data_IF_475260832498
#
_entry.id   IF_475260832498
#
_cell.length_a   1.000
_cell.length_b   1.000
_cell.length_c   1.000
_cell.angle_alpha   90.00
_cell.angle_beta   90.00
_cell.angle_gamma   90.00
#
_symmetry.space_group_name_H-M   'P 1'
#
loop_
_entity.id
_entity.type
_entity.pdbx_description
1 polymer ?
#
# COMPACT_ATOMS: atom_id res chain seq x y z
N UNK A 1 4.75 -4.77 34.35
CA UNK A 1 3.66 -4.26 33.65
C UNK A 1 3.31 -5.71 32.63
N UNK A 2 2.03 -5.84 33.26
CA UNK A 2 1.31 -7.10 32.66
C UNK A 2 1.70 -6.64 30.99
N UNK A 3 2.38 -7.95 30.26
CA UNK A 3 2.10 -8.29 28.94
C UNK A 3 1.19 -9.52 28.80
N UNK A 4 -0.42 -9.36 28.92
CA UNK A 4 -1.73 -10.49 28.91
C UNK A 4 -2.12 -9.86 27.48
N UNK A 5 -2.32 -10.50 26.90
CA UNK A 5 -3.56 -10.07 25.13
C UNK A 5 -4.57 -10.78 25.86
N UNK A 6 -5.81 -9.58 26.00
CA UNK A 6 -7.00 -10.35 26.69
C UNK A 6 -7.80 -11.03 25.43
N UNK A 7 -7.37 -10.88 24.12
CA UNK A 7 -7.72 -11.47 22.89
C UNK A 7 -6.97 -11.75 22.07
N UNK A 8 -6.97 -12.92 21.10
CA UNK A 8 -6.10 -13.63 20.37
C UNK A 8 -5.84 -13.24 19.24
N UNK A 9 -6.70 -11.86 18.87
CA UNK A 9 -6.17 -10.67 17.68
C UNK A 9 -6.93 -9.69 18.02
N UNK A 10 -6.47 -8.84 17.63
CA UNK A 10 -7.23 -7.46 17.27
C UNK A 10 -7.51 -7.24 15.83
N UNK A 11 -9.02 -7.42 15.31
CA UNK A 11 -9.36 -7.15 13.80
C UNK A 11 -9.27 -5.73 13.99
N UNK A 12 -8.91 -5.53 12.25
CA UNK A 12 -8.79 -4.20 12.20
C UNK A 12 -10.04 -3.31 11.87
N UNK A 13 -10.79 -2.51 12.33
CA UNK A 13 -12.05 -1.62 11.74
C UNK A 13 -12.20 -0.98 10.21
N UNK A 14 -10.86 -0.82 9.84
CA UNK A 14 -10.50 -0.95 8.15
C UNK A 14 -10.69 -2.20 7.68
N UNK A 15 -11.06 -2.88 6.80
CA UNK A 15 -11.06 -3.48 6.13
C UNK A 15 -9.98 -4.03 4.92
N UNK A 16 -9.18 -2.70 4.29
CA UNK A 16 -8.64 -2.36 3.65
C UNK A 16 -8.82 -2.89 1.89
N UNK A 17 -9.87 -3.21 1.77
CA UNK A 17 -9.96 -3.39 0.43
C UNK A 17 -9.64 -2.97 -0.44
N UNK A 18 -9.44 -1.90 -0.74
CA UNK A 18 -8.20 -1.23 -1.91
C UNK A 18 -7.09 -1.95 -2.13
N UNK A 19 -6.37 -2.12 -0.35
CA UNK A 19 -4.89 -2.16 -0.30
C UNK A 19 -4.90 -3.71 -1.01
N UNK A 20 -5.71 -4.52 -0.55
CA UNK A 20 -6.02 -5.95 -1.11
C UNK A 20 -6.25 -6.14 -2.43
N UNK A 21 -6.57 -5.34 -3.25
CA UNK A 21 -6.93 -5.15 -4.30
C UNK A 21 -6.17 -5.03 -5.05
N UNK A 22 -4.71 -4.22 -4.47
CA UNK A 22 -3.90 -3.42 -5.37
C UNK A 22 -2.96 -4.61 -5.46
N UNK A 23 -2.69 -5.16 -4.33
CA UNK A 23 -2.15 -6.64 -3.93
C UNK A 23 -2.64 -7.44 -5.03
N UNK A 24 -3.29 -7.60 -5.17
CA UNK A 24 -4.27 -8.75 -5.83
C UNK A 24 -3.72 -8.64 -7.71
N UNK A 25 -3.95 -7.15 -8.23
CA UNK A 25 -3.67 -6.51 -9.36
C UNK A 25 -1.88 -6.83 -9.74
N UNK A 26 -1.53 -6.12 -8.55
CA UNK A 26 0.07 -5.93 -8.80
C UNK A 26 1.00 -7.38 -8.58
N UNK A 27 0.16 -8.64 -8.19
CA UNK A 27 0.71 -9.90 -7.28
C UNK A 27 1.84 -10.80 -9.04
N UNK A 28 1.25 -10.74 -9.93
CA UNK A 28 1.93 -11.90 -10.78
C UNK A 28 3.54 -10.53 -11.46
N UNK A 29 3.59 -9.32 -11.06
CA UNK A 29 4.07 -8.27 -11.49
C UNK A 29 5.33 -7.83 -11.04
N UNK A 30 4.81 -8.41 -9.52
CA UNK A 30 5.55 -8.30 -8.18
C UNK A 30 6.63 -9.40 -7.89
N UNK A 31 5.48 -10.83 -8.03
CA UNK A 31 6.58 -12.28 -8.21
C UNK A 31 7.54 -12.39 -9.14
N UNK A 32 7.00 -11.87 -10.55
CA UNK A 32 7.72 -11.77 -12.03
C UNK A 32 9.18 -10.73 -12.02
N UNK A 33 9.08 -9.72 -11.11
CA UNK A 33 9.64 -8.77 -11.00
C UNK A 33 9.46 -7.59 -12.44
N UNK A 34 8.72 -8.44 -13.12
CA UNK A 34 7.97 -7.43 -14.31
C UNK A 34 7.81 -6.02 -14.35
N UNK A 35 7.50 -5.39 -13.12
CA UNK A 35 6.73 -4.06 -12.73
C UNK A 35 5.42 -3.97 -13.89
N UNK A 36 4.96 -2.55 -13.33
CA UNK A 36 3.31 -2.91 -13.91
C UNK A 36 2.80 -1.66 -13.44
N UNK A 37 1.64 -1.10 -14.37
CA UNK A 37 1.38 0.09 -13.91
C UNK A 37 -0.44 0.08 -13.85
N UNK A 38 -0.80 0.63 -13.36
CA UNK A 38 -2.63 0.66 -12.82
C UNK A 38 -3.40 1.72 -12.28
N UNK A 39 -4.70 1.98 -13.12
CA UNK A 39 -5.24 2.95 -12.39
C UNK A 39 -6.46 2.63 -11.96
N UNK A 40 -6.86 3.52 -10.64
CA UNK A 40 -7.95 3.37 -9.28
C UNK A 40 -8.62 4.70 -9.19
N UNK A 41 -9.61 4.34 -9.16
CA UNK A 41 -10.72 5.56 -7.82
C UNK A 41 -10.16 5.35 -6.50
N UNK A 42 -10.26 6.30 -5.75
CA UNK A 42 -9.59 6.44 -4.01
C UNK A 42 -10.79 7.55 -3.86
N UNK A 43 -11.19 7.21 -2.17
CA UNK A 43 -11.97 8.02 -1.62
C UNK A 43 -11.19 8.04 -0.06
N UNK A 44 -11.56 8.74 0.66
CA UNK A 44 -10.90 9.01 1.89
C UNK A 44 -11.15 8.42 3.32
N UNK A 45 -12.28 6.94 2.66
CA UNK A 45 -12.39 5.46 3.82
C UNK A 45 -11.26 4.90 3.08
N UNK A 46 -10.42 5.28 2.26
CA UNK A 46 -9.23 4.50 1.84
C UNK A 46 -7.92 5.17 2.53
N UNK A 47 -7.45 4.12 3.63
CA UNK A 47 -6.44 4.88 4.51
C UNK A 47 -5.44 3.99 4.46
N UNK A 48 -4.14 4.31 4.79
CA UNK A 48 -2.76 3.63 4.94
C UNK A 48 -2.63 3.18 3.49
N UNK A 49 -2.69 3.45 2.43
CA UNK A 49 -2.69 3.06 0.82
C UNK A 49 -0.97 2.59 0.40
N UNK A 50 -0.78 1.79 0.19
CA UNK A 50 0.67 1.85 -0.11
C UNK A 50 1.62 0.99 1.14
N UNK A 51 0.88 0.93 2.57
CA UNK A 51 1.87 -0.24 3.50
C UNK A 51 1.41 -1.39 2.60
N UNK A 52 0.51 -2.11 2.73
CA UNK A 52 0.31 -3.46 2.03
C UNK A 52 0.75 -3.96 1.70
N UNK A 53 0.74 -3.49 0.05
CA UNK A 53 1.48 -3.84 -0.91
C UNK A 53 3.50 -3.23 -0.99
N UNK A 54 3.77 -2.34 -0.18
CA UNK A 54 4.97 -2.35 0.05
C UNK A 54 5.49 -3.46 1.49
N UNK A 55 4.41 -3.77 2.07
CA UNK A 55 4.70 -5.25 3.07
C UNK A 55 5.04 -6.30 1.99
N UNK A 56 4.33 -6.65 0.58
CA UNK A 56 3.93 -7.76 -0.48
C UNK A 56 5.76 -7.63 -0.65
N UNK A 57 6.28 -6.16 -1.71
CA UNK A 57 7.36 -6.12 -2.15
C UNK A 57 8.64 -6.71 -1.54
N UNK A 58 8.80 -6.29 0.44
CA UNK A 58 9.22 -6.01 0.69
C UNK A 58 9.88 -7.55 1.35
N UNK A 59 8.60 -8.45 1.83
CA UNK A 59 8.84 -9.44 1.92
C UNK A 59 9.50 -10.44 0.86
N UNK A 60 8.85 -10.25 -0.43
CA UNK A 60 9.99 -10.91 -1.64
C UNK A 60 10.73 -10.80 -1.91
N UNK A 61 11.26 -9.27 -1.97
CA UNK A 61 12.38 -8.75 -2.80
C UNK A 61 13.14 -7.84 -1.82
N UNK A 62 12.81 -7.56 -0.68
CA UNK A 62 13.55 -6.23 0.89
C UNK A 62 13.17 -4.60 0.27
N UNK A 63 13.70 -3.77 0.98
CA UNK A 63 13.07 -2.88 0.79
C UNK A 63 13.40 -2.12 -0.71
N UNK A 64 14.33 -2.74 -1.09
CA UNK A 64 14.88 -1.81 -2.67
C UNK A 64 14.35 -2.25 -3.76
N UNK A 65 14.21 -4.06 -3.66
CA UNK A 65 14.50 -4.71 -4.68
C UNK A 65 13.43 -4.84 -6.16
N UNK A 66 12.67 -3.84 -6.27
CA UNK A 66 12.03 -3.69 -7.40
C UNK A 66 11.91 -2.15 -7.81
N UNK A 67 13.35 -1.57 -7.71
CA UNK A 67 13.56 -0.62 -8.18
C UNK A 67 13.82 -0.15 -9.36
N UNK A 68 14.18 -1.57 -9.93
CA UNK A 68 14.86 -1.73 -11.06
C UNK A 68 13.34 -2.11 -12.36
N UNK A 69 12.38 -2.51 -11.40
CA UNK A 69 11.17 -3.11 -12.32
C UNK A 69 10.09 -2.14 -11.67
N UNK A 70 9.59 -1.00 -11.90
CA UNK A 70 8.87 -0.49 -10.95
C UNK A 70 7.25 -0.20 -11.05
N UNK A 71 6.64 -0.70 -9.77
CA UNK A 71 5.33 -1.10 -9.63
C UNK A 71 4.46 0.33 -9.42
N UNK A 72 3.88 1.24 -10.33
CA UNK A 72 3.00 2.27 -10.42
C UNK A 72 2.02 1.91 -10.22
N UNK A 73 1.15 3.22 -8.98
CA UNK A 73 -0.51 2.96 -8.95
C UNK A 73 -1.05 4.52 -9.29
N UNK A 74 -1.81 4.91 -10.17
CA UNK A 74 -2.27 6.41 -10.65
C UNK A 74 -3.55 6.12 -9.95
N UNK A 75 -4.20 7.34 -8.36
CA UNK A 75 -5.25 7.18 -8.24
C UNK A 75 -5.93 8.63 -8.61
N UNK A 76 -6.85 8.68 -8.50
CA UNK A 76 -8.08 10.23 -8.98
C UNK A 76 -9.05 10.00 -7.82
N UNK A 77 -9.51 10.99 -7.31
CA UNK A 77 -9.84 11.25 -5.97
C UNK A 77 -9.23 11.48 -4.84
N UNK A 78 -10.54 11.43 -3.63
CA UNK A 78 -9.45 11.75 -2.26
C UNK A 78 -8.90 10.43 -1.65
N UNK A 79 -7.50 10.98 -1.28
CA UNK A 79 -7.16 9.56 -0.22
C UNK A 79 -7.16 10.22 1.02
N UNK A 80 -7.25 9.16 1.76
CA UNK A 80 -7.69 8.59 3.20
C UNK A 80 -6.53 8.79 3.54
N UNK A 81 -6.12 9.18 5.76
CA UNK A 81 -5.51 9.57 6.15
C UNK A 81 -4.23 8.35 5.97
N UNK A 82 -2.81 8.85 6.02
CA UNK A 82 -1.53 7.94 5.66
C UNK A 82 -1.50 7.17 4.54
N UNK A 83 -1.77 7.98 3.01
CA UNK A 83 -1.55 8.06 2.16
C UNK A 83 0.32 7.48 1.55
N UNK A 84 0.67 6.76 0.87
CA UNK A 84 1.93 6.60 0.66
C UNK A 84 2.85 5.80 1.86
N UNK A 85 2.20 5.36 2.86
CA UNK A 85 2.71 4.46 4.19
C UNK A 85 3.76 3.68 3.97
N UNK A 86 5.05 3.92 4.22
CA UNK A 86 6.26 2.84 4.09
C UNK A 86 6.61 2.16 2.75
N UNK A 87 6.33 3.19 2.32
CA UNK A 87 6.69 3.27 0.83
C UNK A 87 8.18 2.12 0.26
N UNK A 88 8.08 1.16 -0.52
CA UNK A 88 8.94 0.42 -0.58
C UNK A 88 9.96 0.88 -1.87
N UNK A 89 10.97 0.99 -2.02
CA UNK A 89 11.65 1.08 -3.26
C UNK A 89 11.49 0.71 -4.59
N UNK A 90 10.59 1.09 -5.66
CA UNK A 90 10.34 0.92 -6.58
C UNK A 90 8.67 0.51 -6.76
N UNK A 91 8.07 0.56 -5.63
CA UNK A 91 6.63 1.43 -5.64
C UNK A 91 6.40 3.13 -5.74
N UNK A 92 5.86 3.48 -6.94
CA UNK A 92 5.41 4.55 -7.29
C UNK A 92 3.91 5.01 -6.97
N UNK A 93 3.16 5.79 -5.86
CA UNK A 93 1.89 6.22 -6.18
C UNK A 93 1.98 7.97 -6.60
N UNK A 94 0.98 7.66 -7.83
CA UNK A 94 0.39 9.28 -8.27
C UNK A 94 -1.02 9.05 -7.36
N UNK A 95 -1.43 11.07 -7.05
CA UNK A 95 -2.86 10.91 -6.88
C UNK A 95 -2.87 12.05 -7.72
N UNK A 96 -4.38 12.06 -8.81
CA UNK A 96 -4.70 13.42 -9.24
C UNK A 96 -5.98 13.76 -8.08
N UNK A 97 -5.92 14.86 -7.45
CA UNK A 97 -7.15 15.02 -6.17
C UNK A 97 -6.57 15.04 -4.59
N UNK A 98 -6.72 15.41 -3.75
CA UNK A 98 -6.56 15.68 -2.91
C UNK A 98 -6.33 14.29 -1.51
N UNK A 99 -5.11 14.74 -0.48
CA UNK A 99 -5.13 13.78 0.39
C UNK A 99 -4.91 14.10 1.64
N UNK A 100 -5.72 13.15 2.76
CA UNK A 100 -5.60 13.95 4.43
C UNK A 100 -4.47 13.25 4.91
N UNK A 101 -4.24 13.95 5.88
CA UNK A 101 -3.25 14.21 6.62
C UNK A 101 -1.82 12.73 6.64
N UNK A 102 -0.51 12.85 7.41
CA UNK A 102 0.30 11.33 7.27
C UNK A 102 0.76 11.19 5.81
N UNK A 103 0.33 11.81 4.97
CA UNK A 103 1.25 11.45 3.56
C UNK A 103 2.93 10.49 3.34
N UNK A 104 3.03 9.75 2.89
CA UNK A 104 4.82 9.57 3.27
C UNK A 104 5.24 9.11 4.51
N UNK A 105 4.15 8.72 5.55
CA UNK A 105 4.73 8.91 6.77
C UNK A 105 5.58 7.63 6.46
N UNK A 106 7.07 7.17 6.86
CA UNK A 106 7.69 6.11 7.43
C UNK A 106 8.86 6.57 6.73
#
# INVERSE_FOLDING_TARGET
>A
KPQFSQVDRNPPFDKGLLAEKMVEMAKSAIESKSGGEYALDICNCDRSIGARISGEIAKLHGNQGMKDAPVIFRFKGTAGQSFGVWNAGGLNMYLEGDANDYVGKG
#
